data_IF_722068453019
#
_entry.id   IF_722068453019
#
_cell.length_a   1.000
_cell.length_b   1.000
_cell.length_c   1.000
_cell.angle_alpha   90.00
_cell.angle_beta   90.00
_cell.angle_gamma   90.00
#
_symmetry.space_group_name_H-M   'P 1'
#
loop_
_entity.id
_entity.type
_entity.pdbx_description
1 polymer ?
#
# COMPACT_ATOMS: atom_id res chain seq x y z
N UNK A 1 11.50 -7.93 -8.89
CA UNK A 1 10.05 -8.47 -9.38
C UNK A 1 9.94 -7.09 -10.30
N UNK A 2 9.35 -7.39 -11.73
CA UNK A 2 8.81 -6.32 -12.54
C UNK A 2 7.42 -5.62 -11.66
N UNK A 3 7.77 -4.59 -11.23
CA UNK A 3 6.24 -3.78 -11.04
C UNK A 3 6.02 -2.30 -12.15
N UNK A 4 4.77 -2.41 -12.74
CA UNK A 4 4.54 -1.50 -13.78
C UNK A 4 5.51 -1.44 -14.99
N UNK A 5 6.23 -1.96 -15.48
CA UNK A 5 7.00 -2.49 -16.53
C UNK A 5 8.96 -2.11 -16.00
N UNK A 6 9.04 -1.54 -14.48
CA UNK A 6 10.32 -1.14 -13.83
C UNK A 6 10.65 -2.68 -13.43
N UNK A 7 12.07 -2.92 -13.48
CA UNK A 7 12.48 -4.13 -13.03
C UNK A 7 12.91 -3.32 -11.13
N UNK A 8 12.54 -4.29 -10.30
CA UNK A 8 13.03 -4.04 -8.95
C UNK A 8 13.72 -5.19 -7.85
N UNK A 9 15.02 -5.24 -8.35
CA UNK A 9 16.00 -5.49 -7.95
C UNK A 9 15.28 -6.32 -6.18
N UNK A 10 15.48 -5.28 -5.79
CA UNK A 10 15.36 -5.53 -3.71
C UNK A 10 14.06 -6.08 -3.50
N UNK A 11 12.87 -5.64 -4.34
CA UNK A 11 11.35 -5.98 -3.95
C UNK A 11 10.98 -7.91 -3.60
N UNK A 12 10.97 -8.32 -2.45
CA UNK A 12 11.21 -9.66 -2.16
C UNK A 12 9.40 -9.40 -2.08
N UNK A 13 8.26 -8.58 -1.44
CA UNK A 13 7.32 -9.11 -1.76
C UNK A 13 6.19 -8.07 -1.76
N UNK A 14 5.18 -7.86 -2.49
CA UNK A 14 3.99 -6.49 -2.22
C UNK A 14 2.82 -7.58 -1.80
N UNK A 15 2.09 -6.66 -0.96
CA UNK A 15 0.82 -7.04 -0.52
C UNK A 15 -0.36 -6.32 -1.54
N UNK A 16 -1.64 -7.70 -1.39
CA UNK A 16 -2.68 -6.34 -1.74
C UNK A 16 -3.05 -5.71 -1.10
N UNK A 17 -3.98 -4.74 -1.85
CA UNK A 17 -4.71 -3.55 -1.75
C UNK A 17 -5.44 -3.89 -0.40
N UNK A 18 -5.00 -2.35 0.69
CA UNK A 18 -5.36 -2.36 2.19
C UNK A 18 -5.62 -1.00 2.29
N UNK A 19 -6.39 -0.91 3.74
CA UNK A 19 -6.36 0.38 4.37
C UNK A 19 -5.00 1.04 5.09
N UNK A 20 -4.70 2.02 4.51
CA UNK A 20 -3.06 2.44 5.69
C UNK A 20 -3.52 3.60 5.88
N UNK A 21 -2.86 4.02 7.25
CA UNK A 21 -2.73 5.29 7.83
C UNK A 21 -1.72 6.34 7.59
N UNK A 22 -1.86 7.50 7.59
CA UNK A 22 -0.80 8.40 7.78
C UNK A 22 -1.21 9.82 8.49
N UNK A 23 -0.47 10.69 8.54
CA UNK A 23 -0.45 11.99 9.11
C UNK A 23 -1.68 12.99 8.84
N UNK A 24 -1.93 12.33 7.34
CA UNK A 24 -3.38 13.17 7.17
C UNK A 24 -4.56 12.45 7.08
N UNK A 25 -4.41 11.43 7.25
CA UNK A 25 -5.70 10.52 7.41
C UNK A 25 -5.25 8.83 7.05
N UNK A 26 -6.21 8.22 6.79
CA UNK A 26 -6.75 6.94 5.75
C UNK A 26 -6.19 6.93 4.49
N UNK A 27 -6.04 5.94 3.95
CA UNK A 27 -6.37 5.60 2.18
C UNK A 27 -5.74 4.09 1.93
N UNK A 28 -6.12 4.34 0.18
CA UNK A 28 -5.85 2.69 -0.06
C UNK A 28 -4.68 2.58 -0.71
N UNK A 29 -3.79 1.76 0.22
CA UNK A 29 -2.73 1.70 -0.96
C UNK A 29 -1.86 0.00 -0.58
N UNK A 30 -0.77 -0.03 -1.18
CA UNK A 30 -0.09 -1.61 -1.08
C UNK A 30 1.02 -1.46 -0.22
N UNK A 31 2.03 -2.50 0.45
CA UNK A 31 2.96 -2.13 1.46
C UNK A 31 3.90 -3.14 0.31
N UNK A 32 5.06 -2.57 0.46
CA UNK A 32 6.49 -3.42 0.03
C UNK A 32 7.32 -3.80 1.25
N UNK A 33 7.93 -5.34 0.60
CA UNK A 33 8.94 -5.81 1.31
C UNK A 33 10.15 -5.48 0.95
N UNK A 34 11.27 -5.12 1.30
CA UNK A 34 12.43 -5.25 0.79
C UNK A 34 13.90 -5.99 1.35
N UNK A 35 14.74 -6.37 0.63
CA UNK A 35 15.79 -7.16 0.43
C UNK A 35 16.73 -6.35 1.90
N UNK A 36 16.55 -5.32 2.04
CA UNK A 36 17.29 -4.22 3.07
C UNK A 36 16.02 -4.21 3.88
N UNK A 37 15.20 -4.91 4.07
CA UNK A 37 13.87 -3.98 5.13
C UNK A 37 13.97 -4.48 6.44
N UNK A 38 14.73 -5.59 6.62
CA UNK A 38 14.98 -6.37 7.52
C UNK A 38 13.65 -7.47 8.03
N UNK A 39 13.06 -7.66 7.05
CA UNK A 39 11.77 -8.05 7.31
C UNK A 39 10.47 -7.45 7.29
N UNK A 40 10.32 -6.10 7.59
CA UNK A 40 9.45 -5.42 7.83
C UNK A 40 9.00 -4.76 6.31
N UNK A 41 8.08 -4.76 6.35
CA UNK A 41 6.35 -3.71 5.21
C UNK A 41 6.65 -2.28 5.26
N UNK A 42 7.01 -1.55 4.12
CA UNK A 42 7.28 -0.54 4.11
C UNK A 42 5.95 0.14 3.46
N UNK A 43 5.19 1.72 3.49
CA UNK A 43 4.35 2.16 2.24
C UNK A 43 5.02 1.93 0.95
N UNK A 44 4.36 1.23 0.00
CA UNK A 44 4.46 1.55 -1.11
C UNK A 44 4.10 2.44 -2.24
N UNK A 45 2.94 1.74 -2.50
CA UNK A 45 2.06 3.23 -3.50
C UNK A 45 0.64 3.27 -2.93
N UNK A 46 0.19 4.62 -3.31
CA UNK A 46 -1.15 5.06 -2.52
C UNK A 46 -1.89 4.76 -3.73
N UNK A 47 -2.72 4.54 -3.63
CA UNK A 47 -4.45 4.10 -4.78
C UNK A 47 -4.88 4.98 -4.67
N UNK A 48 -5.51 5.78 -3.80
CA UNK A 48 -6.65 6.77 -3.52
C UNK A 48 -5.74 7.87 -2.91
N UNK A 49 -7.15 9.01 -2.61
CA UNK A 49 -6.88 10.28 -2.09
C UNK A 49 -6.71 9.90 -0.56
N UNK A 50 -7.10 10.83 0.11
CA UNK A 50 -7.17 10.63 1.87
C UNK A 50 -8.54 10.61 2.20
N UNK A 51 -8.41 9.86 3.07
CA UNK A 51 -10.31 9.80 3.57
C UNK A 51 -10.08 9.91 5.63
N UNK A 52 -10.64 10.77 6.13
CA UNK A 52 -10.65 11.39 7.44
C UNK A 52 -10.73 10.10 8.21
N UNK A 53 -11.66 9.44 8.05
CA UNK A 53 -11.79 8.16 8.92
C UNK A 53 -11.39 6.69 8.26
N UNK A 54 -11.12 5.85 8.89
CA UNK A 54 -10.92 4.32 8.53
C UNK A 54 -11.59 3.74 7.61
N UNK A 55 -13.16 3.85 8.39
CA UNK A 55 -14.40 3.12 7.84
C UNK A 55 -14.90 3.61 6.07
N UNK A 56 -14.26 4.68 6.07
CA UNK A 56 -14.86 5.47 4.57
C UNK A 56 -13.56 4.85 3.75
N UNK A 57 -12.56 4.49 4.08
CA UNK A 57 -11.49 4.23 2.99
C UNK A 57 -11.71 2.51 3.09
N UNK A 58 -11.88 2.37 4.31
CA UNK A 58 -12.38 0.52 4.12
C UNK A 58 -13.89 0.11 3.21
N UNK A 59 -15.12 0.72 3.36
CA UNK A 59 -15.94 1.20 2.50
C UNK A 59 -15.47 1.24 0.91
N UNK A 60 -14.71 2.12 0.56
CA UNK A 60 -14.09 2.52 -0.99
C UNK A 60 -13.32 1.26 -0.98
N UNK A 61 -12.27 0.72 -0.28
CA UNK A 61 -11.39 -0.67 -0.67
C UNK A 61 -12.71 -1.54 -1.59
N UNK A 62 -13.54 -1.57 -0.49
CA UNK A 62 -14.94 -2.79 -0.65
C UNK A 62 -15.33 -2.63 -1.93
N UNK A 63 -15.67 -1.18 -2.40
CA UNK A 63 -16.35 -0.80 -3.85
C UNK A 63 -16.09 -1.55 -5.04
N UNK A 64 -14.47 -1.09 -4.72
CA UNK A 64 -13.66 -1.20 -5.98
C UNK A 64 -12.67 -2.83 -6.35
N UNK A 65 -12.98 -3.74 -5.42
CA UNK A 65 -12.52 -4.99 -4.93
C UNK A 65 -14.02 -5.95 -6.10
#
# INVERSE_FOLDING_TARGET
>A
MIIDGIEYEDVLEITERRVLRSAAGFYIGRLVKMSWSDGNFLPFDRQSGYFRKEIDAQAALERDS
#
